data_IF_135683018608
#
_entry.id   IF_135683018608
#
_cell.length_a   1.000
_cell.length_b   1.000
_cell.length_c   1.000
_cell.angle_alpha   90.00
_cell.angle_beta   90.00
_cell.angle_gamma   90.00
#
_symmetry.space_group_name_H-M   'P 1'
#
loop_
_entity.id
_entity.type
_entity.pdbx_description
1 polymer ?
#
# COMPACT_ATOMS: atom_id res chain seq x y z
N UNK A 1 34.83 -28.07 23.14
CA UNK A 1 34.24 -26.20 23.16
C UNK A 1 33.24 -26.81 22.45
N UNK A 2 32.01 -27.20 22.07
CA UNK A 2 31.07 -26.91 21.16
C UNK A 2 29.87 -26.36 21.72
N UNK A 3 29.63 -26.38 22.73
CA UNK A 3 28.35 -25.92 23.59
C UNK A 3 28.22 -24.48 23.27
N UNK A 4 28.94 -23.93 22.98
CA UNK A 4 29.19 -21.72 23.06
C UNK A 4 28.97 -21.45 21.49
N UNK A 5 28.85 -22.63 20.64
CA UNK A 5 28.71 -22.50 19.28
C UNK A 5 27.58 -22.55 18.86
N UNK A 6 27.26 -23.44 18.89
CA UNK A 6 25.78 -23.78 19.52
C UNK A 6 24.95 -23.07 19.93
N UNK A 7 25.02 -22.58 21.37
CA UNK A 7 23.93 -21.63 21.87
C UNK A 7 24.13 -20.05 21.23
N UNK A 8 25.36 -20.08 20.58
CA UNK A 8 25.35 -19.11 19.22
C UNK A 8 24.19 -18.69 18.73
N UNK A 9 24.38 -20.25 17.62
CA UNK A 9 23.78 -20.17 16.71
C UNK A 9 22.05 -20.26 16.58
N UNK A 10 21.85 -20.83 18.13
CA UNK A 10 20.24 -20.65 18.56
C UNK A 10 19.68 -19.78 18.71
N UNK A 11 20.35 -18.45 19.06
CA UNK A 11 20.52 -17.48 19.59
C UNK A 11 20.11 -16.51 18.08
N UNK A 12 21.65 -16.48 17.39
CA UNK A 12 21.13 -15.81 15.94
C UNK A 12 19.95 -16.22 15.12
N UNK A 13 19.27 -17.66 15.04
CA UNK A 13 17.86 -18.21 14.63
C UNK A 13 17.30 -17.55 15.23
N UNK A 14 17.20 -17.48 16.42
CA UNK A 14 16.16 -16.87 17.15
C UNK A 14 16.07 -15.40 17.07
N UNK A 15 16.89 -14.55 17.15
CA UNK A 15 17.29 -13.12 16.46
C UNK A 15 16.61 -12.95 15.33
N UNK A 16 16.95 -13.86 13.87
CA UNK A 16 16.73 -13.40 12.95
C UNK A 16 14.82 -13.77 12.20
N UNK A 17 14.66 -14.92 13.40
CA UNK A 17 13.30 -15.00 13.13
C UNK A 17 12.31 -14.16 13.85
N UNK A 18 12.93 -13.23 15.23
CA UNK A 18 12.43 -12.41 15.14
C UNK A 18 12.03 -10.96 14.77
N UNK A 19 13.43 -10.36 13.82
CA UNK A 19 13.81 -9.97 12.85
C UNK A 19 12.67 -9.77 12.04
N UNK A 20 12.80 -11.11 11.32
CA UNK A 20 11.35 -11.46 10.09
C UNK A 20 10.15 -11.00 10.55
N UNK A 21 9.36 -11.55 11.80
CA UNK A 21 8.04 -11.57 12.40
C UNK A 21 8.20 -9.64 12.56
N UNK A 22 8.77 -9.14 13.33
CA UNK A 22 8.63 -7.41 13.03
C UNK A 22 9.08 -6.65 11.90
N UNK A 23 9.45 -7.30 11.15
CA UNK A 23 9.81 -6.54 9.66
C UNK A 23 8.43 -6.66 8.56
N UNK A 24 7.98 -8.22 8.82
CA UNK A 24 6.48 -8.27 8.41
C UNK A 24 5.51 -7.58 9.04
N UNK A 25 5.72 -7.06 10.33
CA UNK A 25 4.79 -5.94 11.24
C UNK A 25 4.81 -4.80 10.84
N UNK A 26 5.95 -4.36 10.54
CA UNK A 26 6.46 -2.99 10.56
C UNK A 26 6.90 -2.47 8.68
N UNK A 27 7.09 -3.62 8.12
CA UNK A 27 6.74 -3.45 6.61
C UNK A 27 5.93 -4.27 5.87
N UNK A 28 4.74 -4.27 5.92
CA UNK A 28 3.88 -5.22 5.02
C UNK A 28 4.46 -5.04 3.67
N UNK A 29 4.42 -6.15 3.07
CA UNK A 29 5.02 -6.02 1.28
C UNK A 29 5.20 -5.15 0.92
N UNK A 30 6.26 -4.51 0.31
CA UNK A 30 6.12 -2.90 -0.52
C UNK A 30 5.43 -3.12 -1.52
N UNK A 31 4.18 -2.63 -2.01
CA UNK A 31 3.60 -2.09 -2.68
C UNK A 31 4.02 -2.14 -4.31
N UNK A 32 5.00 -2.98 -4.61
CA UNK A 32 5.49 -2.63 -6.02
C UNK A 32 4.59 -2.13 -7.11
N UNK A 33 4.70 -0.68 -7.26
CA UNK A 33 3.82 0.10 -8.34
C UNK A 33 4.91 0.11 -9.87
N UNK A 34 4.64 -0.60 -10.77
CA UNK A 34 4.78 -0.19 -11.99
C UNK A 34 5.19 0.90 -12.61
N UNK A 35 6.07 0.94 -13.16
CA UNK A 35 6.46 2.24 -13.39
C UNK A 35 5.64 2.55 -14.95
N UNK A 36 4.99 1.58 -15.39
CA UNK A 36 4.46 1.78 -16.70
C UNK A 36 2.72 2.68 -16.30
N UNK A 37 2.40 2.42 -15.04
CA UNK A 37 1.01 3.08 -14.78
C UNK A 37 1.60 4.65 -14.91
N UNK A 38 2.63 4.78 -14.97
CA UNK A 38 3.04 6.60 -14.82
C UNK A 38 2.27 7.14 -13.78
N UNK A 39 2.19 7.41 -12.46
CA UNK A 39 1.29 7.60 -11.76
C UNK A 39 2.51 8.77 -11.15
N UNK A 40 1.75 9.78 -10.52
CA UNK A 40 2.83 11.24 -9.94
C UNK A 40 2.67 10.49 -8.63
N UNK A 41 3.70 11.01 -7.70
CA UNK A 41 3.69 11.39 -6.74
C UNK A 41 2.88 10.36 -5.33
N UNK A 42 1.73 11.73 -5.26
CA UNK A 42 0.53 11.72 -5.09
C UNK A 42 -0.28 10.45 -5.15
N UNK A 43 -0.56 10.33 -7.09
CA UNK A 43 -1.35 9.51 -6.80
C UNK A 43 -0.53 7.70 -6.98
N UNK A 44 0.72 7.43 -6.41
CA UNK A 44 1.29 6.42 -6.51
C UNK A 44 1.33 6.11 -4.77
N UNK A 45 0.68 7.27 -4.10
CA UNK A 45 0.49 7.42 -2.30
C UNK A 45 -1.02 6.66 -2.68
N UNK A 46 -1.80 7.19 -3.06
CA UNK A 46 -3.13 7.08 -2.90
C UNK A 46 -3.23 5.05 -4.09
N UNK A 47 -2.65 4.72 -4.76
CA UNK A 47 -2.70 3.38 -5.17
C UNK A 47 -2.23 2.63 -4.21
N UNK A 48 -1.35 2.60 -3.33
CA UNK A 48 -0.57 2.16 -2.02
C UNK A 48 -1.38 2.24 -1.55
N UNK A 49 -1.85 3.15 -1.24
CA UNK A 49 -3.33 2.66 0.19
C UNK A 49 -4.55 2.13 -0.26
N UNK A 50 -4.82 2.25 -1.50
CA UNK A 50 -6.05 1.67 -1.91
C UNK A 50 -5.28 -0.26 -1.99
N UNK A 51 -4.11 -0.29 -2.28
CA UNK A 51 -3.86 -1.64 -2.47
C UNK A 51 -3.22 -2.34 -0.91
N UNK A 52 -3.15 -1.62 0.11
CA UNK A 52 -2.95 -2.25 1.32
C UNK A 52 -4.24 -2.43 2.06
N UNK A 53 -5.63 -2.49 1.69
CA UNK A 53 -6.67 -2.11 2.04
C UNK A 53 -7.79 -2.96 1.33
N UNK A 54 -8.64 -3.93 1.56
CA UNK A 54 -10.14 -3.98 0.67
C UNK A 54 -10.89 -2.77 0.44
N UNK A 55 -10.97 -1.88 1.52
CA UNK A 55 -12.20 -0.77 1.05
C UNK A 55 -10.81 0.33 1.76
N UNK A 56 -10.89 1.66 1.05
CA UNK A 56 -10.38 3.02 1.90
C UNK A 56 -11.69 3.79 1.74
N UNK A 57 -11.67 4.49 2.61
CA UNK A 57 -12.54 5.53 3.05
C UNK A 57 -12.01 6.93 1.83
N UNK A 58 -12.92 8.04 1.80
CA UNK A 58 -12.42 8.97 1.26
C UNK A 58 -11.20 9.34 2.15
N UNK A 59 -11.81 9.67 3.53
CA UNK A 59 -11.16 10.46 4.43
C UNK A 59 -9.93 9.62 4.83
N UNK A 60 -9.62 8.12 4.37
CA UNK A 60 -8.30 7.77 4.59
C UNK A 60 -7.42 7.79 4.03
N UNK A 61 -8.24 7.87 2.52
CA UNK A 61 -7.38 8.12 1.28
C UNK A 61 -6.51 9.58 1.64
N UNK A 62 -7.75 10.43 2.02
CA UNK A 62 -7.16 12.33 2.29
C UNK A 62 -5.92 12.01 3.40
N UNK A 63 -5.44 11.16 4.46
CA UNK A 63 -5.23 11.03 5.33
C UNK A 63 -3.42 10.91 4.60
N UNK A 64 -3.74 9.99 3.58
CA UNK A 64 -2.85 9.16 2.62
C UNK A 64 -2.31 10.27 1.69
N UNK A 65 -2.80 11.23 1.81
CA UNK A 65 -2.47 12.43 0.56
C UNK A 65 -1.65 13.62 1.23
N UNK A 66 -1.85 13.70 2.76
CA UNK A 66 -1.37 14.93 3.07
C UNK A 66 -0.90 14.11 4.29
N UNK A 67 -0.27 13.77 4.22
CA UNK A 67 0.78 12.86 5.23
C UNK A 67 2.43 13.39 5.52
N UNK A 68 2.29 14.06 4.38
CA UNK A 68 3.02 15.33 4.04
C UNK A 68 3.20 16.15 3.65
N UNK A 69 2.28 16.89 4.13
CA UNK A 69 1.61 18.80 3.45
C UNK A 69 0.99 18.98 4.44
N UNK A 70 1.01 19.97 4.92
CA UNK A 70 0.05 20.28 6.32
C UNK A 70 -1.07 21.98 5.38
N UNK A 71 0.01 22.24 4.09
CA UNK A 71 -0.13 23.77 4.27
C UNK A 71 -1.74 23.75 3.23
N UNK A 72 -2.28 22.79 3.14
CA UNK A 72 -3.68 22.79 2.11
C UNK A 72 -4.84 22.65 2.54
N UNK A 73 -5.29 23.29 2.98
CA UNK A 73 -6.97 22.58 3.32
C UNK A 73 -7.62 22.06 2.70
N UNK A 74 -7.85 20.72 2.77
CA UNK A 74 -8.39 19.98 1.65
C UNK A 74 -9.69 19.70 1.89
N UNK A 75 -10.03 19.97 0.41
CA UNK A 75 -11.50 19.66 -0.06
C UNK A 75 -11.17 17.79 -0.01
N UNK A 76 -13.01 17.42 0.68
CA UNK A 76 -12.81 15.68 0.40
C UNK A 76 -13.00 15.25 -1.12
N UNK A 77 -13.38 16.75 -1.87
CA UNK A 77 -13.56 16.28 -3.34
C UNK A 77 -12.22 15.93 -4.27
N UNK A 78 -11.24 16.46 -3.75
CA UNK A 78 -10.15 16.20 -4.24
C UNK A 78 -9.99 14.56 -4.72
N UNK A 79 -10.45 13.77 -3.53
CA UNK A 79 -9.90 12.49 -3.83
C UNK A 79 -10.54 11.82 -4.91
N UNK A 80 -11.82 12.47 -5.24
CA UNK A 80 -12.79 12.12 -6.80
C UNK A 80 -12.39 12.29 -7.49
N UNK A 81 -11.27 13.18 -7.77
CA UNK A 81 -10.37 13.49 -8.99
C UNK A 81 -8.94 12.94 -8.68
N UNK A 82 -8.40 12.59 -7.69
CA UNK A 82 -7.37 11.47 -8.40
C UNK A 82 -8.23 10.46 -8.36
N UNK A 83 -8.99 9.62 -8.03
CA UNK A 83 -9.22 8.79 -8.31
C UNK A 83 -9.70 8.52 -9.76
N UNK A 84 -10.56 9.74 -10.36
CA UNK A 84 -11.23 9.67 -11.50
C UNK A 84 -9.44 9.78 -12.60
N UNK A 85 -8.88 10.60 -12.40
CA UNK A 85 -6.93 10.59 -13.15
C UNK A 85 -6.46 9.26 -13.02
N UNK A 86 -6.43 8.50 -12.01
CA UNK A 86 -5.63 7.08 -11.70
C UNK A 86 -6.91 6.38 -12.47
N UNK A 87 -7.88 6.64 -12.47
CA UNK A 87 -8.59 5.31 -13.27
C UNK A 87 -8.55 5.28 -14.44
N UNK A 88 -8.02 6.99 -15.26
CA UNK A 88 -8.15 7.20 -16.72
C UNK A 88 -6.47 6.21 -16.97
N UNK A 89 -5.48 6.27 -16.50
CA UNK A 89 -3.92 5.51 -16.26
C UNK A 89 -4.02 4.05 -16.33
N UNK A 90 -4.57 3.44 -15.70
CA UNK A 90 -4.96 1.83 -14.95
C UNK A 90 -5.68 1.40 -15.59
N UNK A 91 -6.48 1.85 -16.10
CA UNK A 91 -7.61 1.24 -17.32
C UNK A 91 -6.80 0.43 -18.19
N UNK A 92 -5.80 0.75 -18.94
CA UNK A 92 -4.82 -0.23 -19.54
C UNK A 92 -4.50 -1.65 -19.44
N UNK A 93 -4.25 -1.33 -17.97
CA UNK A 93 -3.22 -2.36 -16.89
C UNK A 93 -4.13 -3.40 -16.38
N UNK A 94 -5.63 -3.56 -16.79
CA UNK A 94 -6.57 -3.86 -16.15
C UNK A 94 -6.59 -4.07 -14.36
N UNK A 95 -5.94 -2.99 -13.75
CA UNK A 95 -6.12 -2.30 -13.09
C UNK A 95 -7.62 -1.04 -12.63
N UNK A 96 -8.55 -1.82 -11.85
CA UNK A 96 -9.92 -1.52 -11.64
C UNK A 96 -9.83 -0.58 -10.40
N UNK A 97 -10.07 0.95 -10.10
CA UNK A 97 -10.65 1.45 -8.78
C UNK A 97 -12.34 1.19 -9.03
N UNK A 98 -12.98 0.84 -7.96
CA UNK A 98 -14.22 0.67 -7.78
C UNK A 98 -14.50 1.73 -6.97
N UNK A 99 -15.78 1.94 -7.32
CA UNK A 99 -16.87 2.92 -5.93
C UNK A 99 -17.28 1.99 -5.15
N UNK A 100 -17.30 2.33 -3.47
CA UNK A 100 -18.42 1.53 -2.77
C UNK A 100 -18.95 2.39 -1.93
N UNK A 101 -20.34 2.42 -3.08
CA UNK A 101 -21.30 3.41 -2.15
C UNK A 101 -21.35 3.38 -0.62
N UNK A 102 -21.41 4.71 -0.29
CA UNK A 102 -21.42 4.69 1.21
C UNK A 102 -20.41 4.64 1.96
N UNK A 103 -19.62 4.13 1.59
CA UNK A 103 -18.32 3.74 1.88
C UNK A 103 -16.47 4.27 1.43
N UNK A 104 -16.37 4.19 0.48
CA UNK A 104 -15.21 4.93 -0.63
C UNK A 104 -14.69 3.66 -1.81
N UNK A 105 -13.53 3.26 -1.58
CA UNK A 105 -13.05 3.00 -3.08
C UNK A 105 -12.47 1.57 -2.50
N UNK A 106 -11.90 0.50 -3.70
CA UNK A 106 -11.66 -0.79 -3.79
C UNK A 106 -10.60 -0.41 -4.96
N UNK A 107 -10.04 -0.98 -4.54
CA UNK A 107 -8.33 -1.60 -5.57
C UNK A 107 -8.76 -3.06 -5.98
N UNK A 108 -9.26 -3.12 -7.66
CA UNK A 108 -9.30 -4.28 -8.04
C UNK A 108 -8.33 -4.65 -8.74
N UNK A 109 -7.18 -5.55 -8.59
CA UNK A 109 -6.39 -6.21 -9.74
C UNK A 109 -6.55 -7.38 -10.00
N UNK A 110 -6.96 -7.43 -11.30
CA UNK A 110 -6.93 -8.62 -12.69
C UNK A 110 -6.03 -9.85 -12.24
N UNK A 111 -4.69 -9.24 -12.08
CA UNK A 111 -3.32 -10.18 -12.03
C UNK A 111 -3.31 -10.72 -10.70
N UNK A 112 -4.05 -10.52 -9.63
CA UNK A 112 -4.06 -11.97 -8.20
C UNK A 112 -4.88 -12.94 -8.26
N UNK A 113 -5.12 -13.45 -9.69
CA UNK A 113 -5.84 -15.04 -9.26
C UNK A 113 -4.70 -15.94 -9.52
N UNK A 114 -3.74 -16.04 -9.21
CA UNK A 114 -3.32 -17.80 -8.84
C UNK A 114 -1.88 -17.07 -7.70
N UNK A 115 -2.69 -17.84 -6.87
CA UNK A 115 -1.41 -19.47 -5.71
C UNK A 115 -2.10 -19.20 -4.02
#
# INVERSE_FOLDING_TARGET
MPDIVDAQRDRISMLEERIRQLEDALMPPTIVIPLEYRLTSSEARVYAHLASRDVATKQSIMLALYSDRIDLEPEIKIVDVFVCKMRQKLKRFDVVIETVWGHGYRLVRKREVAA
#
